data_IF_309688136518
#
_entry.id   IF_309688136518
#
_cell.length_a   1.000
_cell.length_b   1.000
_cell.length_c   1.000
_cell.angle_alpha   90.00
_cell.angle_beta   90.00
_cell.angle_gamma   90.00
#
_symmetry.space_group_name_H-M   'P 1'
#
loop_
_entity.id
_entity.type
_entity.pdbx_description
1 polymer ?
#
# COMPACT_ATOMS: atom_id res chain seq x y z
N UNK A 1 2.68 8.22 -16.30
CA UNK A 1 2.05 8.55 -14.68
C UNK A 1 0.41 9.11 -14.71
N UNK A 2 -0.40 7.80 -15.22
CA UNK A 2 -1.65 8.21 -15.01
C UNK A 2 -2.27 6.93 -14.51
N UNK A 3 -2.05 5.87 -13.95
CA UNK A 3 -2.25 4.20 -13.53
C UNK A 3 -2.76 4.74 -11.99
N UNK A 4 -2.34 5.67 -11.23
CA UNK A 4 -3.25 5.36 -10.25
C UNK A 4 -3.99 6.70 -9.94
N UNK A 5 -4.36 7.53 -11.06
CA UNK A 5 -4.68 8.54 -10.92
C UNK A 5 -6.62 8.08 -11.63
N UNK A 6 -6.01 7.09 -12.75
CA UNK A 6 -7.57 6.08 -12.64
C UNK A 6 -7.87 4.90 -12.10
N UNK A 7 -6.99 4.62 -11.43
CA UNK A 7 -7.74 3.95 -9.89
C UNK A 7 -8.70 4.90 -8.90
N UNK A 8 -8.25 6.42 -8.32
CA UNK A 8 -9.00 7.06 -7.61
C UNK A 8 -10.38 7.57 -8.84
N UNK A 9 -10.09 7.58 -10.15
CA UNK A 9 -11.07 8.33 -10.52
C UNK A 9 -11.99 7.13 -10.49
N UNK A 10 -11.78 5.79 -10.41
CA UNK A 10 -12.57 4.61 -10.84
C UNK A 10 -13.15 3.65 -9.32
N UNK A 11 -12.52 4.57 -8.34
CA UNK A 11 -13.29 4.24 -7.01
C UNK A 11 -13.78 5.50 -6.56
N UNK A 12 -15.15 4.77 -5.69
CA UNK A 12 -15.90 6.03 -5.05
C UNK A 12 -15.82 6.16 -3.76
N UNK A 13 -14.38 6.64 -3.50
CA UNK A 13 -13.80 7.06 -2.17
C UNK A 13 -12.35 8.17 -2.86
N UNK A 14 -11.92 8.35 -1.51
CA UNK A 14 -11.17 9.93 -1.69
C UNK A 14 -9.62 8.99 -1.65
N UNK A 15 -8.50 9.75 -2.26
CA UNK A 15 -6.79 8.99 -2.10
C UNK A 15 -6.90 8.49 -0.55
N UNK A 16 -6.85 9.82 0.19
CA UNK A 16 -6.65 9.29 1.76
C UNK A 16 -7.52 7.91 2.16
N UNK A 17 -8.61 7.52 1.32
CA UNK A 17 -9.48 6.37 2.07
C UNK A 17 -8.99 4.79 1.50
N UNK A 18 -7.60 4.73 0.68
CA UNK A 18 -7.59 3.75 -0.84
C UNK A 18 -6.54 3.23 -0.04
N UNK A 19 -6.72 2.20 0.44
CA UNK A 19 -5.72 1.22 0.49
C UNK A 19 -4.95 0.35 -0.61
N UNK A 20 -3.68 0.95 -1.45
CA UNK A 20 -3.55 0.08 -2.49
C UNK A 20 -2.20 -1.34 -2.48
N UNK A 21 -2.64 -2.07 -2.74
CA UNK A 21 -1.88 -3.52 -1.83
C UNK A 21 -0.05 -3.74 -3.59
N UNK A 22 0.65 -3.74 -3.17
CA UNK A 22 1.55 -3.81 -4.06
C UNK A 22 3.13 -4.66 -3.43
N UNK A 23 3.60 -5.26 -3.99
CA UNK A 23 5.00 -5.97 -3.90
C UNK A 23 6.18 -5.43 -4.40
N UNK A 24 6.45 -4.48 -5.04
CA UNK A 24 7.14 -3.32 -4.94
C UNK A 24 7.40 -1.84 -5.23
N UNK A 25 7.88 -1.79 -4.14
CA UNK A 25 8.30 -0.24 -4.13
C UNK A 25 8.43 0.73 -4.94
N UNK A 26 9.25 0.18 -5.68
CA UNK A 26 9.33 1.13 -7.09
C UNK A 26 8.13 1.67 -8.00
N UNK A 27 7.37 0.51 -8.01
CA UNK A 27 6.41 0.68 -9.05
C UNK A 27 4.84 0.74 -8.22
N UNK A 28 4.88 0.16 -7.27
CA UNK A 28 3.67 0.12 -6.66
C UNK A 28 3.39 1.13 -5.53
N UNK A 29 4.69 1.24 -4.48
CA UNK A 29 4.00 1.62 -3.28
C UNK A 29 4.60 3.12 -3.99
N UNK A 30 5.70 3.64 -4.02
CA UNK A 30 5.86 4.81 -4.13
C UNK A 30 5.74 5.98 -5.12
N UNK A 31 5.13 5.64 -6.37
CA UNK A 31 4.08 5.91 -7.05
C UNK A 31 2.24 5.95 -6.40
N UNK A 32 1.68 5.22 -5.54
CA UNK A 32 0.50 5.66 -4.71
C UNK A 32 0.78 6.45 -3.93
N UNK A 33 1.85 6.30 -3.21
CA UNK A 33 2.26 7.34 -1.96
C UNK A 33 2.04 8.83 -2.18
N UNK A 34 2.45 8.92 -3.68
CA UNK A 34 2.60 10.00 -4.37
C UNK A 34 1.31 10.52 -4.96
N UNK A 35 0.59 9.58 -5.15
CA UNK A 35 -1.12 9.75 -5.89
C UNK A 35 -1.90 10.04 -4.39
N UNK A 36 -1.19 9.95 -3.44
CA UNK A 36 -2.28 10.06 -1.93
C UNK A 36 -2.80 9.25 -1.53
N UNK A 37 -2.41 7.83 -2.29
CA UNK A 37 -3.35 6.44 -1.56
C UNK A 37 -2.40 5.94 -0.76
N UNK A 38 -3.55 5.28 0.35
CA UNK A 38 -2.78 4.36 1.61
C UNK A 38 -2.01 3.42 0.96
N UNK A 39 -0.85 2.11 1.75
CA UNK A 39 -0.37 1.45 0.71
C UNK A 39 -0.42 0.46 2.04
N UNK A 40 -0.02 -0.93 1.18
CA UNK A 40 0.01 -2.42 1.75
C UNK A 40 0.98 -2.97 1.72
N UNK A 41 2.45 -3.12 1.57
CA UNK A 41 3.34 -3.92 0.90
C UNK A 41 3.46 -5.02 1.41
N UNK A 42 2.95 -6.03 0.50
CA UNK A 42 2.80 -7.39 1.06
C UNK A 42 4.55 -8.11 0.08
N UNK A 43 4.43 -9.25 0.98
CA UNK A 43 5.89 -9.53 1.40
C UNK A 43 5.62 -11.05 -0.05
N UNK A 44 5.37 -10.39 -1.38
CA UNK A 44 5.31 -11.81 -2.60
C UNK A 44 6.74 -11.10 -3.41
N UNK A 45 6.60 -12.42 -4.38
CA UNK A 45 7.63 -12.53 -5.75
C UNK A 45 9.12 -11.86 -5.00
N UNK A 46 9.75 -11.88 -6.06
CA UNK A 46 11.66 -12.00 -5.62
C UNK A 46 11.78 -10.55 -4.98
N UNK A 47 10.90 -9.40 -5.64
CA UNK A 47 11.30 -8.51 -5.30
C UNK A 47 10.98 -7.77 -3.44
N UNK A 48 9.89 -8.38 -3.34
CA UNK A 48 9.35 -8.25 -1.64
C UNK A 48 10.50 -9.27 -0.72
N UNK A 49 10.97 -9.39 -1.26
CA UNK A 49 12.63 -10.41 -0.87
C UNK A 49 13.77 -9.72 -1.21
N UNK A 50 14.12 -8.36 -2.46
CA UNK A 50 15.32 -8.03 -2.09
C UNK A 50 15.18 -6.55 -1.35
N UNK A 51 13.97 -5.92 -1.74
CA UNK A 51 13.54 -4.70 -1.52
C UNK A 51 13.36 -4.36 0.24
N UNK A 52 13.04 -5.93 0.93
CA UNK A 52 12.54 -6.38 2.10
C UNK A 52 13.44 -5.21 3.45
N UNK A 53 14.51 -4.79 3.19
CA UNK A 53 15.33 -4.09 4.40
C UNK A 53 15.52 -2.78 3.38
N UNK A 54 15.13 -1.85 2.31
CA UNK A 54 14.82 -0.68 2.05
C UNK A 54 14.60 0.09 3.15
N UNK A 55 15.33 1.19 3.46
CA UNK A 55 14.49 2.03 4.59
C UNK A 55 13.23 3.18 4.32
N UNK A 56 12.78 2.80 3.30
CA UNK A 56 11.44 2.98 2.64
C UNK A 56 10.14 2.56 2.74
N UNK A 57 10.15 1.05 2.89
CA UNK A 57 9.90 -0.45 2.95
C UNK A 57 8.76 -0.01 4.27
N UNK A 58 9.14 0.31 5.61
CA UNK A 58 8.69 0.98 6.83
C UNK A 58 8.42 1.96 6.41
N UNK A 59 9.39 3.34 5.94
CA UNK A 59 9.34 4.66 6.35
C UNK A 59 7.77 5.29 5.61
N UNK A 60 7.16 4.53 4.32
CA UNK A 60 6.47 5.27 3.42
C UNK A 60 4.97 4.62 3.43
N UNK A 61 4.72 3.22 4.00
CA UNK A 61 3.97 2.28 4.39
C UNK A 61 2.77 2.61 5.16
N UNK A 62 1.83 2.31 4.41
CA UNK A 62 0.70 2.10 5.77
C UNK A 62 1.15 0.76 6.72
N UNK A 63 0.88 -0.18 5.97
CA UNK A 63 1.29 -0.82 6.49
C UNK A 63 2.07 -2.28 5.70
N UNK A 64 2.57 -3.23 6.70
CA UNK A 64 3.20 -4.43 5.80
C UNK A 64 2.43 -5.81 5.94
N UNK A 65 2.46 -6.28 5.16
CA UNK A 65 1.86 -7.88 5.22
C UNK A 65 2.28 -9.05 4.80
N UNK A 66 2.24 -10.18 5.24
CA UNK A 66 3.05 -11.07 4.45
C UNK A 66 1.91 -12.07 3.23
N UNK A 67 0.60 -11.57 4.15
CA UNK A 67 -0.44 -12.60 2.99
C UNK A 67 -1.72 -11.58 3.15
N UNK A 68 -2.17 -11.74 2.34
CA UNK A 68 -3.49 -11.38 1.57
C UNK A 68 -4.40 -11.53 2.91
N UNK A 69 -4.88 -12.57 3.52
CA UNK A 69 -5.40 -13.22 4.51
C UNK A 69 -5.58 -12.10 5.84
N UNK A 70 -4.29 -11.31 5.80
CA UNK A 70 -4.02 -10.63 6.91
C UNK A 70 -4.90 -9.31 6.87
N UNK A 71 -5.39 -8.76 5.53
CA UNK A 71 -5.78 -7.45 5.53
C UNK A 71 -7.07 -7.04 6.23
N UNK A 72 -7.86 -8.21 5.87
CA UNK A 72 -9.14 -7.16 6.86
C UNK A 72 -9.01 -7.10 8.35
N UNK A 73 -8.08 -8.17 9.02
CA UNK A 73 -8.05 -7.38 10.50
C UNK A 73 -7.17 -6.62 10.47
N UNK A 74 -6.07 -6.19 9.34
CA UNK A 74 -4.74 -5.27 9.49
C UNK A 74 -5.52 -3.74 9.28
N UNK A 75 -6.85 -3.63 8.54
CA UNK A 75 -7.32 -2.46 7.74
C UNK A 75 -8.50 -2.16 9.33
N UNK A 76 -8.83 -3.30 9.49
CA UNK A 76 -9.54 -2.52 11.18
C UNK A 76 -8.80 -2.09 12.15
N UNK A 77 -7.71 -3.12 12.31
CA UNK A 77 -7.04 -2.11 13.21
C UNK A 77 -6.85 -0.90 12.99
N UNK A 78 -6.20 -0.95 11.58
CA UNK A 78 -5.82 1.02 11.17
C UNK A 78 -6.82 1.46 11.38
N UNK A 79 -8.12 1.20 10.97
CA UNK A 79 -8.89 2.57 11.04
C UNK A 79 -10.11 2.56 12.42
N UNK A 80 -9.28 1.51 13.20
CA UNK A 80 -9.94 1.86 15.07
C UNK A 80 -8.85 2.34 15.33
N UNK A 81 -7.76 2.95 15.22
CA UNK A 81 -6.96 3.50 15.81
C UNK A 81 -6.47 4.92 15.16
N UNK A 82 -7.12 5.11 14.02
CA UNK A 82 -7.18 6.98 12.96
C UNK A 82 -8.65 7.21 13.51
N UNK A 83 -9.67 6.88 14.71
CA UNK A 83 -10.62 7.35 14.81
C UNK A 83 -10.65 8.25 16.53
#
# INVERSE_FOLDING_TARGET
MRFFEHVIEATPAEPGEILYVGDRLDNDIRPAVRAGLLTALIRRGPWGTIQRRDPDADAITTMRIDSLAELAERIAEFNAEGR
#
